data_IF_057178728999
#
_entry.id   IF_057178728999
#
_cell.length_a   1.000
_cell.length_b   1.000
_cell.length_c   1.000
_cell.angle_alpha   90.00
_cell.angle_beta   90.00
_cell.angle_gamma   90.00
#
_symmetry.space_group_name_H-M   'P 1'
#
loop_
_entity.id
_entity.type
_entity.pdbx_description
1 polymer ?
#
# COMPACT_ATOMS: atom_id res chain seq x y z
N UNK A 1 35.74 -35.99 -30.43
CA UNK A 1 34.47 -35.21 -30.89
C UNK A 1 33.14 -35.66 -30.40
N UNK A 2 32.46 -35.20 -29.49
CA UNK A 2 31.04 -35.90 -29.14
C UNK A 2 30.28 -35.38 -29.86
N UNK A 3 29.30 -35.91 -31.04
CA UNK A 3 28.71 -35.97 -31.80
C UNK A 3 26.96 -36.21 -30.96
N UNK A 4 26.88 -35.19 -29.80
CA UNK A 4 25.29 -34.68 -29.09
C UNK A 4 24.67 -35.06 -30.07
N UNK A 5 23.84 -36.23 -30.07
CA UNK A 5 22.22 -36.10 -30.49
C UNK A 5 21.35 -34.44 -30.18
N UNK A 6 20.33 -34.04 -31.13
CA UNK A 6 19.30 -33.33 -31.04
C UNK A 6 18.79 -33.30 -29.58
N UNK A 7 18.48 -34.35 -29.47
CA UNK A 7 17.32 -35.02 -28.39
C UNK A 7 18.28 -34.85 -26.72
N UNK A 8 19.56 -35.06 -26.60
CA UNK A 8 20.15 -34.93 -25.75
C UNK A 8 20.63 -33.24 -25.28
N UNK A 9 21.02 -32.51 -26.20
CA UNK A 9 21.21 -31.44 -26.34
C UNK A 9 19.76 -30.11 -26.19
N UNK A 10 18.66 -30.89 -26.26
CA UNK A 10 17.35 -30.29 -26.30
C UNK A 10 17.08 -30.78 -24.73
N UNK A 11 17.10 -32.12 -24.04
CA UNK A 11 17.34 -32.20 -22.71
C UNK A 11 18.30 -31.39 -21.65
N UNK A 12 19.36 -31.42 -22.47
CA UNK A 12 20.16 -30.07 -21.35
C UNK A 12 20.13 -29.00 -21.41
N UNK A 13 19.31 -28.44 -21.97
CA UNK A 13 19.11 -27.01 -22.04
C UNK A 13 17.12 -27.20 -20.97
N UNK A 14 16.27 -27.66 -21.14
CA UNK A 14 15.48 -28.13 -20.04
C UNK A 14 15.88 -28.10 -18.58
N UNK A 15 17.25 -29.20 -18.37
CA UNK A 15 18.12 -29.30 -17.34
C UNK A 15 18.10 -27.86 -16.93
N UNK A 16 18.65 -27.20 -17.43
CA UNK A 16 19.73 -26.07 -17.43
C UNK A 16 18.44 -24.86 -16.57
N UNK A 17 17.76 -24.86 -17.57
CA UNK A 17 16.49 -24.31 -16.67
C UNK A 17 15.83 -24.26 -15.59
N UNK A 18 16.01 -25.39 -15.58
CA UNK A 18 15.67 -26.32 -14.18
C UNK A 18 16.30 -25.37 -12.91
N UNK A 19 17.86 -25.62 -13.18
CA UNK A 19 18.66 -25.72 -12.34
C UNK A 19 18.83 -24.05 -11.71
N UNK A 20 18.64 -22.99 -13.16
CA UNK A 20 18.12 -21.41 -13.18
C UNK A 20 17.22 -21.09 -11.80
N UNK A 21 16.31 -21.63 -12.01
CA UNK A 21 14.81 -22.01 -11.52
C UNK A 21 15.17 -22.59 -9.82
N UNK A 22 15.41 -23.68 -9.52
CA UNK A 22 15.75 -24.15 -8.66
C UNK A 22 16.04 -23.13 -6.77
N UNK A 23 16.73 -22.75 -6.75
CA UNK A 23 16.64 -21.48 -5.87
C UNK A 23 15.24 -20.42 -5.49
N UNK A 24 14.77 -20.47 -6.16
CA UNK A 24 13.03 -19.65 -6.17
C UNK A 24 11.81 -20.79 -6.00
N UNK A 25 11.86 -21.90 -6.84
CA UNK A 25 11.21 -23.22 -6.98
C UNK A 25 11.51 -24.44 -6.42
N UNK A 26 11.81 -24.93 -5.54
CA UNK A 26 12.69 -25.97 -5.14
C UNK A 26 11.60 -27.40 -5.66
N UNK A 27 10.49 -27.15 -5.38
CA UNK A 27 9.08 -28.06 -6.16
C UNK A 27 9.16 -28.59 -7.17
N UNK A 28 9.45 -27.45 -8.25
CA UNK A 28 9.69 -28.02 -9.23
C UNK A 28 11.39 -28.68 -9.51
N UNK A 29 12.03 -29.04 -8.72
CA UNK A 29 13.20 -30.15 -9.14
C UNK A 29 12.18 -31.40 -8.98
N UNK A 30 11.81 -31.48 -7.85
CA UNK A 30 10.85 -32.63 -7.82
C UNK A 30 9.66 -33.50 -8.35
N UNK A 31 9.18 -32.02 -9.18
CA UNK A 31 8.12 -32.71 -10.70
C UNK A 31 9.11 -33.05 -11.25
N UNK A 32 10.48 -32.33 -12.00
CA UNK A 32 11.30 -32.65 -13.02
C UNK A 32 11.68 -33.89 -12.55
N UNK A 33 12.08 -34.49 -11.04
CA UNK A 33 12.45 -36.14 -10.72
C UNK A 33 11.32 -36.79 -11.05
N UNK A 34 10.01 -36.87 -11.33
CA UNK A 34 8.95 -37.55 -11.08
C UNK A 34 8.16 -37.66 -12.56
N UNK A 35 8.20 -36.79 -13.24
CA UNK A 35 7.65 -36.35 -14.71
C UNK A 35 8.28 -36.37 -15.66
N UNK A 36 9.91 -35.49 -15.76
CA UNK A 36 10.84 -35.35 -16.40
C UNK A 36 10.58 -33.75 -16.51
N UNK A 37 12.22 -33.41 -17.25
CA UNK A 37 12.73 -31.69 -16.70
C UNK A 37 11.80 -30.98 -18.15
N UNK A 38 11.15 -31.82 -19.37
CA UNK A 38 10.70 -30.65 -20.42
C UNK A 38 8.98 -30.12 -19.69
N UNK A 39 8.46 -31.75 -19.07
CA UNK A 39 7.12 -31.45 -18.56
C UNK A 39 7.15 -30.18 -17.22
N UNK A 40 7.70 -30.48 -16.71
CA UNK A 40 8.05 -29.94 -15.29
C UNK A 40 8.81 -27.82 -15.74
N UNK A 41 9.15 -27.79 -16.49
CA UNK A 41 9.64 -26.50 -17.36
C UNK A 41 8.17 -25.95 -17.87
N UNK A 42 7.53 -27.07 -18.70
CA UNK A 42 6.50 -26.47 -19.87
C UNK A 42 5.05 -26.01 -18.64
N UNK A 43 4.83 -26.59 -17.59
CA UNK A 43 4.47 -26.26 -16.27
C UNK A 43 4.81 -25.23 -15.28
N UNK A 44 5.89 -24.79 -15.03
CA UNK A 44 6.42 -23.50 -14.57
C UNK A 44 6.25 -22.33 -15.66
N UNK A 45 6.06 -22.34 -16.93
CA UNK A 45 5.89 -21.42 -17.69
C UNK A 45 4.33 -21.21 -18.00
N UNK A 46 3.63 -22.08 -17.88
CA UNK A 46 2.08 -22.24 -17.70
C UNK A 46 1.64 -21.38 -16.30
N UNK A 47 2.37 -22.11 -15.21
CA UNK A 47 1.93 -21.72 -14.07
C UNK A 47 2.30 -19.94 -14.15
N UNK A 48 3.78 -19.60 -14.44
CA UNK A 48 3.90 -18.09 -14.43
C UNK A 48 2.68 -17.54 -15.35
N UNK A 49 2.70 -17.80 -16.66
CA UNK A 49 1.60 -17.23 -17.13
C UNK A 49 0.31 -16.75 -16.45
N UNK A 50 0.17 -18.12 -16.06
CA UNK A 50 -1.84 -17.20 -15.01
C UNK A 50 -1.39 -16.34 -14.36
N UNK A 51 0.17 -16.48 -13.34
CA UNK A 51 0.10 -15.63 -12.11
C UNK A 51 0.11 -14.17 -12.97
N UNK A 52 0.85 -14.20 -14.06
CA UNK A 52 0.90 -12.67 -14.60
C UNK A 52 -0.41 -12.44 -14.90
N UNK A 53 -1.15 -13.03 -15.24
CA UNK A 53 -2.89 -12.68 -15.84
C UNK A 53 -3.41 -12.40 -14.34
N UNK A 54 -3.48 -13.13 -13.44
CA UNK A 54 -3.73 -12.72 -12.25
C UNK A 54 -3.35 -11.56 -11.90
N UNK A 55 -2.13 -11.61 -11.74
CA UNK A 55 -0.84 -10.46 -11.51
C UNK A 55 -1.95 -8.64 -12.05
N UNK A 56 -2.08 -8.96 -13.31
CA UNK A 56 -2.69 -7.97 -14.59
C UNK A 56 -3.73 -7.68 -13.86
N UNK A 57 -4.96 -8.27 -14.13
CA UNK A 57 -6.48 -8.86 -13.30
C UNK A 57 -6.62 -7.93 -12.03
N UNK A 58 -5.46 -7.84 -11.04
CA UNK A 58 -5.65 -7.37 -10.26
C UNK A 58 -5.00 -6.04 -10.15
N UNK A 59 -3.90 -5.65 -10.42
CA UNK A 59 -3.77 -4.64 -11.22
C UNK A 59 -4.78 -3.33 -11.63
N UNK A 60 -5.41 -3.47 -12.31
CA UNK A 60 -6.37 -3.42 -13.35
C UNK A 60 -7.98 -3.01 -12.44
N UNK A 61 -8.03 -3.81 -11.28
CA UNK A 61 -8.88 -3.55 -10.16
C UNK A 61 -8.13 -2.68 -9.14
N UNK A 62 -6.94 -2.62 -9.07
CA UNK A 62 -6.37 -1.32 -8.09
C UNK A 62 -6.85 0.02 -8.82
N UNK A 63 -6.70 0.03 -9.92
CA UNK A 63 -6.66 1.30 -10.99
C UNK A 63 -7.77 1.49 -10.84
N UNK A 64 -9.08 0.65 -11.10
CA UNK A 64 -10.70 1.23 -11.23
C UNK A 64 -11.05 1.36 -9.69
N UNK A 65 -10.25 1.11 -8.62
CA UNK A 65 -11.12 1.51 -7.14
C UNK A 65 -10.24 2.62 -7.11
N UNK A 66 -9.07 3.05 -7.53
CA UNK A 66 -8.33 3.98 -7.16
C UNK A 66 -9.08 5.24 -7.73
N UNK A 67 -9.37 5.06 -9.24
CA UNK A 67 -10.12 6.26 -9.63
C UNK A 67 -11.54 6.01 -9.06
N UNK A 68 -11.99 5.26 -8.45
CA UNK A 68 -13.56 5.36 -7.98
C UNK A 68 -13.17 6.22 -6.77
N UNK A 69 -12.54 5.58 -6.09
CA UNK A 69 -11.99 7.14 -4.46
C UNK A 69 -11.68 8.54 -5.13
N UNK A 70 -10.85 8.48 -6.27
CA UNK A 70 -10.64 10.21 -6.47
C UNK A 70 -12.15 9.86 -7.03
N UNK A 71 -12.93 9.89 -7.67
CA UNK A 71 -14.10 10.77 -7.98
C UNK A 71 -14.60 10.67 -7.13
N UNK A 72 -15.45 10.11 -6.29
CA UNK A 72 -16.05 9.69 -4.88
C UNK A 72 -15.38 11.37 -4.01
N UNK A 73 -14.19 11.16 -4.12
CA UNK A 73 -13.16 12.53 -3.04
C UNK A 73 -13.64 13.94 -4.03
N UNK A 74 -13.52 14.30 -5.03
CA UNK A 74 -13.61 15.06 -6.10
C UNK A 74 -15.20 15.51 -6.06
N UNK A 75 -15.98 15.14 -5.44
CA UNK A 75 -17.35 15.38 -5.25
C UNK A 75 -17.71 15.39 -3.69
N UNK A 76 -17.12 15.06 -3.06
CA UNK A 76 -17.11 15.49 -1.84
C UNK A 76 -17.50 16.60 -1.44
N UNK A 77 -18.38 17.06 -0.23
CA UNK A 77 -18.28 18.52 0.19
C UNK A 77 -17.02 19.04 1.01
N UNK A 78 -15.68 17.97 1.61
CA UNK A 78 -14.74 18.54 2.02
C UNK A 78 -14.22 18.71 0.87
N UNK A 79 -14.31 18.23 -0.17
CA UNK A 79 -13.02 18.75 -1.33
C UNK A 79 -13.16 20.21 -1.91
N UNK A 80 -14.63 20.88 -1.56
CA UNK A 80 -14.58 22.31 -2.01
C UNK A 80 -14.31 23.35 -0.80
N UNK A 81 -13.37 23.82 -1.38
CA UNK A 81 -12.87 24.51 -0.95
C UNK A 81 -13.44 25.79 0.14
N UNK A 82 -14.50 26.00 -0.32
CA UNK A 82 -15.32 27.26 0.19
C UNK A 82 -16.45 26.92 1.35
N UNK A 83 -16.29 25.22 1.43
CA UNK A 83 -17.02 24.44 2.77
C UNK A 83 -15.76 24.35 3.52
N UNK A 84 -14.61 23.84 3.18
CA UNK A 84 -13.79 23.46 4.25
C UNK A 84 -12.95 25.13 4.76
N UNK A 85 -13.10 25.73 3.89
CA UNK A 85 -12.54 27.40 4.66
C UNK A 85 -13.85 27.61 5.26
N UNK A 86 -15.10 27.80 5.02
CA UNK A 86 -16.24 28.07 5.86
C UNK A 86 -15.71 27.31 7.50
N UNK A 87 -15.90 26.13 7.65
CA UNK A 87 -15.69 25.45 8.92
C UNK A 87 -13.96 25.48 9.46
N UNK A 88 -13.15 25.53 8.51
CA UNK A 88 -12.02 26.11 9.31
C UNK A 88 -11.79 27.58 10.04
N UNK A 89 -12.71 28.43 9.22
CA UNK A 89 -12.56 29.23 10.26
C UNK A 89 -13.69 29.58 11.26
N UNK A 90 -14.17 29.09 11.45
CA UNK A 90 -15.71 28.94 12.21
C UNK A 90 -14.50 28.09 13.78
N UNK A 91 -13.95 26.90 13.39
CA UNK A 91 -13.46 26.20 14.48
C UNK A 91 -12.51 26.86 15.01
N UNK A 92 -11.74 28.03 13.74
CA UNK A 92 -10.68 29.23 14.88
C UNK A 92 -10.87 30.01 15.29
N UNK A 93 -12.07 30.45 15.31
CA UNK A 93 -13.23 31.29 15.49
C UNK A 93 -13.13 30.92 17.35
N UNK A 94 -13.59 29.73 17.34
CA UNK A 94 -14.29 28.81 18.19
C UNK A 94 -13.19 28.81 19.45
N UNK A 95 -11.82 28.04 18.41
CA UNK A 95 -11.33 27.94 19.34
C UNK A 95 -10.22 29.15 20.32
N UNK A 96 -10.49 30.29 19.62
CA UNK A 96 -9.81 31.86 19.81
C UNK A 96 -10.94 31.86 20.97
N UNK A 97 -11.95 31.85 20.66
CA UNK A 97 -13.13 32.40 21.97
C UNK A 97 -12.60 31.25 23.27
N UNK A 98 -12.87 30.04 22.96
CA UNK A 98 -12.63 29.44 24.15
C UNK A 98 -11.82 29.17 24.91
N UNK A 99 -10.24 28.89 24.20
CA UNK A 99 -9.14 29.43 24.29
C UNK A 99 -8.96 30.45 25.75
N UNK A 100 -8.88 32.17 25.20
CA UNK A 100 -8.81 32.80 25.76
C UNK A 100 -9.98 32.66 26.95
N UNK A 101 -11.37 32.69 26.88
CA UNK A 101 -11.98 32.42 28.12
C UNK A 101 -11.38 31.24 29.34
N UNK A 102 -10.97 30.16 28.11
CA UNK A 102 -9.70 29.30 29.27
C UNK A 102 -9.07 30.19 30.58
N UNK A 103 -8.10 30.68 29.32
CA UNK A 103 -6.95 31.43 29.86
C UNK A 103 -7.20 32.38 30.99
N UNK A 104 -8.42 33.02 30.94
CA UNK A 104 -9.06 34.07 31.72
C UNK A 104 -9.27 33.56 33.29
N UNK A 105 -9.93 32.48 32.47
CA UNK A 105 -10.49 31.65 34.19
C UNK A 105 -9.68 30.77 34.73
N UNK A 106 -8.77 30.14 33.72
CA UNK A 106 -7.80 29.13 35.13
C UNK A 106 -6.66 29.94 35.49
N UNK A 107 -6.20 31.16 34.59
CA UNK A 107 -4.96 31.49 34.86
C UNK A 107 -4.85 32.96 35.65
N UNK A 108 -6.30 34.10 35.00
CA UNK A 108 -5.82 35.29 35.25
C UNK A 108 -7.21 35.14 36.74
N UNK A 109 -7.61 34.50 36.72
CA UNK A 109 -9.32 34.79 37.96
C UNK A 109 -8.47 34.52 39.02
N UNK A 110 -7.77 33.64 39.41
CA UNK A 110 -7.27 33.14 40.44
C UNK A 110 -5.84 34.10 40.87
N UNK A 111 -5.34 34.86 40.09
CA UNK A 111 -4.65 35.56 40.44
C UNK A 111 -4.85 36.73 40.73
N UNK A 112 -6.37 37.48 40.13
CA UNK A 112 -6.85 38.61 40.43
C UNK A 112 -7.83 38.34 41.70
N UNK A 113 -8.05 37.16 42.11
CA UNK A 113 -9.05 36.70 43.61
C UNK A 113 -7.58 36.56 44.82
N UNK A 114 -6.54 36.04 44.44
CA UNK A 114 -5.26 36.41 45.67
C UNK A 114 -4.90 37.41 46.10
N UNK A 115 -4.54 38.49 44.32
CA UNK A 115 -3.93 39.64 44.63
C UNK A 115 -4.91 40.59 45.23
N UNK A 116 -5.88 40.62 44.89
CA UNK A 116 -7.21 41.56 45.35
C UNK A 116 -7.39 40.94 47.35
N UNK A 117 -7.36 39.66 47.67
CA UNK A 117 -6.91 39.14 48.70
C UNK A 117 -6.08 39.29 49.77
N UNK A 118 -4.66 39.83 49.27
CA UNK A 118 -3.54 40.21 49.96
C UNK A 118 -3.56 41.70 49.84
N UNK A 119 -4.45 42.51 49.60
CA UNK A 119 -4.55 44.22 49.51
C UNK A 119 -3.52 44.87 48.61
N UNK A 120 -2.90 44.00 48.02
CA UNK A 120 -2.19 44.76 46.38
C UNK A 120 -3.12 45.26 45.38
N UNK A 121 -3.93 46.29 45.86
CA UNK A 121 -4.52 47.49 44.48
C UNK A 121 -4.54 48.56 44.55
#
# INVERSE_FOLDING_TARGET
MLKLDNEKLRSLFFIAILILVAPVAIELIFVAQIVGAEVAVLFFLGFLKHQWQVFEAKLECVKVWLGSVLAITSVHAISNPKIFYAHAMISVGVFAVTGSMFYVTAIWYPVVVAGGALGVG
#
